data_IF_744564426985
#
_entry.id   IF_744564426985
#
_cell.length_a   1.000
_cell.length_b   1.000
_cell.length_c   1.000
_cell.angle_alpha   90.00
_cell.angle_beta   90.00
_cell.angle_gamma   90.00
#
_symmetry.space_group_name_H-M   'P 1'
#
loop_
_entity.id
_entity.type
_entity.pdbx_description
1 polymer ?
#
# COMPACT_ATOMS: atom_id res chain seq x y z
N UNK A 1 -1.92 -53.10 72.35
CA UNK A 1 -0.48 -53.74 73.29
C UNK A 1 -0.19 -54.00 71.61
N UNK A 2 0.86 -52.90 71.68
CA UNK A 2 2.17 -53.50 70.67
C UNK A 2 2.81 -54.36 70.22
N UNK A 3 3.43 -54.97 69.12
CA UNK A 3 3.94 -55.99 69.38
C UNK A 3 5.14 -56.56 70.26
N UNK A 4 5.73 -54.85 70.41
CA UNK A 4 7.07 -54.98 71.63
C UNK A 4 5.99 -55.17 72.98
N UNK A 5 4.96 -54.77 72.89
CA UNK A 5 4.05 -55.19 74.19
C UNK A 5 3.87 -56.29 75.00
N UNK A 6 3.66 -57.16 73.79
CA UNK A 6 3.71 -58.44 73.75
C UNK A 6 3.83 -59.46 74.04
N UNK A 7 5.85 -59.27 73.70
CA UNK A 7 7.18 -59.55 73.13
C UNK A 7 7.24 -59.65 75.14
N UNK A 8 7.35 -58.43 75.71
CA UNK A 8 7.77 -58.32 76.67
C UNK A 8 6.78 -58.96 77.64
N UNK A 9 5.31 -59.17 77.96
CA UNK A 9 4.39 -59.51 78.62
C UNK A 9 4.86 -61.03 78.50
N UNK A 10 4.89 -61.30 77.50
CA UNK A 10 5.51 -62.70 77.45
C UNK A 10 6.81 -63.28 78.15
N UNK A 11 8.05 -62.55 78.14
CA UNK A 11 8.98 -62.95 78.45
C UNK A 11 8.87 -62.73 80.09
N UNK A 12 8.35 -61.56 80.22
CA UNK A 12 7.65 -60.87 82.19
C UNK A 12 7.12 -61.71 82.73
N UNK A 13 6.17 -62.80 82.20
CA UNK A 13 5.65 -64.02 82.68
C UNK A 13 6.11 -65.28 82.30
N UNK A 14 6.99 -65.15 81.86
CA UNK A 14 8.28 -66.53 81.79
C UNK A 14 9.04 -66.04 83.03
N UNK A 15 10.05 -65.12 83.24
CA UNK A 15 10.59 -65.14 84.15
C UNK A 15 9.86 -65.11 85.34
N UNK A 16 8.68 -64.63 85.77
CA UNK A 16 8.09 -64.96 86.36
C UNK A 16 7.75 -66.25 86.91
N UNK A 17 6.97 -67.19 85.84
CA UNK A 17 7.07 -68.43 86.57
C UNK A 17 8.15 -68.99 86.48
N UNK A 18 9.58 -69.05 85.76
CA UNK A 18 10.47 -69.70 86.26
C UNK A 18 10.94 -69.43 88.06
N UNK A 19 10.45 -68.47 88.08
CA UNK A 19 11.42 -67.67 89.58
C UNK A 19 10.23 -68.12 90.27
N UNK A 20 8.91 -68.51 90.49
CA UNK A 20 8.01 -68.94 91.38
C UNK A 20 8.60 -70.63 91.16
N UNK A 21 8.62 -71.29 90.21
CA UNK A 21 8.77 -72.82 90.28
C UNK A 21 10.10 -72.80 90.95
N UNK A 22 11.29 -72.37 90.66
CA UNK A 22 12.58 -72.13 91.07
C UNK A 22 12.49 -72.24 92.94
N UNK A 23 11.34 -70.99 93.34
CA UNK A 23 10.90 -70.70 94.72
C UNK A 23 10.50 -71.63 95.33
N UNK A 24 9.21 -72.95 94.92
CA UNK A 24 9.28 -73.68 94.75
C UNK A 24 9.89 -75.26 94.92
N UNK A 25 11.29 -75.16 94.49
CA UNK A 25 11.95 -76.60 94.17
C UNK A 25 12.96 -76.19 95.62
N UNK A 26 13.03 -74.87 96.13
CA UNK A 26 14.17 -74.74 97.56
C UNK A 26 13.26 -75.24 98.77
N UNK A 27 11.59 -75.02 98.97
CA UNK A 27 11.14 -75.73 99.56
C UNK A 27 10.27 -76.98 100.27
N UNK A 28 10.03 -77.77 98.92
CA UNK A 28 9.83 -79.36 98.52
C UNK A 28 11.13 -80.17 98.81
N UNK A 29 11.49 -81.08 100.36
CA UNK A 29 12.38 -81.69 100.53
C UNK A 29 11.79 -83.19 100.60
N UNK A 30 12.43 -84.24 100.01
CA UNK A 30 12.72 -85.05 100.25
C UNK A 30 11.63 -86.23 99.66
N UNK A 31 10.72 -86.05 98.43
CA UNK A 31 11.04 -87.35 97.48
C UNK A 31 11.54 -87.27 95.86
N UNK A 32 11.08 -85.73 95.58
CA UNK A 32 10.48 -85.48 94.11
C UNK A 32 10.89 -84.79 93.15
N UNK A 33 12.40 -84.14 93.64
CA UNK A 33 12.82 -83.12 92.31
C UNK A 33 12.61 -82.60 91.06
N UNK A 34 12.83 -84.78 90.64
CA UNK A 34 13.51 -84.53 89.03
C UNK A 34 11.66 -84.63 88.27
N UNK A 35 10.44 -84.62 88.98
CA UNK A 35 9.25 -84.17 88.34
C UNK A 35 8.89 -82.80 88.27
N UNK A 36 9.40 -82.11 89.12
CA UNK A 36 9.57 -80.52 88.91
C UNK A 36 10.26 -79.92 87.51
N UNK A 37 11.24 -80.32 87.61
CA UNK A 37 12.34 -80.05 86.32
C UNK A 37 11.97 -80.55 85.25
N UNK A 38 11.44 -81.95 84.68
CA UNK A 38 10.29 -82.25 83.53
C UNK A 38 9.57 -81.64 83.62
N UNK A 39 8.57 -80.99 84.01
CA UNK A 39 7.56 -80.14 83.88
C UNK A 39 7.70 -78.54 83.64
N UNK A 40 9.02 -78.15 84.07
CA UNK A 40 9.66 -77.27 83.75
C UNK A 40 10.04 -77.07 82.20
N UNK A 41 10.55 -77.96 82.03
CA UNK A 41 10.95 -78.39 80.84
C UNK A 41 10.40 -78.28 79.70
N UNK A 42 9.19 -79.05 79.91
CA UNK A 42 7.89 -79.02 79.06
C UNK A 42 7.35 -78.08 78.68
N UNK A 43 7.40 -77.27 79.50
CA UNK A 43 6.92 -75.52 79.49
C UNK A 43 7.48 -74.48 78.28
N UNK A 44 8.62 -75.03 79.04
CA UNK A 44 9.54 -74.46 77.98
C UNK A 44 9.68 -74.50 76.79
N UNK A 45 9.91 -76.43 76.12
CA UNK A 45 9.37 -76.27 74.90
C UNK A 45 7.72 -76.23 73.92
N UNK A 46 7.35 -76.25 75.12
CA UNK A 46 5.96 -75.83 74.47
C UNK A 46 5.77 -74.57 74.19
N UNK A 47 6.44 -73.51 75.00
CA UNK A 47 6.32 -71.77 74.84
C UNK A 47 7.07 -71.87 73.79
N UNK A 48 8.76 -72.20 73.74
CA UNK A 48 9.23 -72.23 72.50
C UNK A 48 8.55 -72.63 71.07
N UNK A 49 7.95 -73.56 70.84
CA UNK A 49 7.53 -74.24 70.25
C UNK A 49 5.88 -73.12 69.68
N UNK A 50 5.30 -72.67 70.54
CA UNK A 50 4.34 -71.53 70.08
C UNK A 50 4.95 -70.40 69.71
N UNK A 51 6.01 -70.10 70.24
CA UNK A 51 6.83 -68.65 70.05
C UNK A 51 7.46 -68.84 68.52
N UNK A 52 8.04 -70.11 68.35
CA UNK A 52 8.10 -70.27 67.39
C UNK A 52 7.27 -70.35 66.20
N UNK A 53 6.15 -71.25 65.99
CA UNK A 53 4.88 -71.12 65.33
C UNK A 53 4.44 -69.60 65.19
N UNK A 54 4.13 -69.20 66.25
CA UNK A 54 3.80 -67.55 66.08
C UNK A 54 4.83 -66.48 65.41
N UNK A 55 6.05 -67.03 65.14
CA UNK A 55 7.26 -66.24 64.90
C UNK A 55 6.93 -66.74 63.43
N UNK A 56 6.84 -67.86 63.05
CA UNK A 56 6.86 -68.49 61.51
C UNK A 56 5.81 -68.10 60.54
N UNK A 57 4.54 -68.16 61.19
CA UNK A 57 3.38 -67.24 60.81
C UNK A 57 3.22 -66.10 60.21
N UNK A 58 4.11 -65.25 61.29
CA UNK A 58 3.85 -64.09 60.97
C UNK A 58 4.98 -63.50 60.54
N UNK A 59 6.38 -64.23 60.10
CA UNK A 59 7.71 -63.83 59.03
C UNK A 59 7.12 -63.87 57.74
N UNK A 60 6.23 -64.88 57.49
CA UNK A 60 5.57 -65.47 56.35
C UNK A 60 5.05 -64.54 55.72
N UNK A 61 4.30 -63.49 56.71
CA UNK A 61 3.32 -62.45 56.22
C UNK A 61 4.66 -60.95 55.60
N UNK A 62 5.64 -60.93 56.49
CA UNK A 62 6.60 -59.88 56.00
C UNK A 62 7.58 -60.51 54.77
N UNK A 63 7.94 -61.52 55.01
CA UNK A 63 8.51 -62.45 53.31
C UNK A 63 7.52 -61.88 52.14
N UNK A 64 6.32 -62.11 52.21
CA UNK A 64 5.63 -61.46 51.36
C UNK A 64 5.44 -60.26 50.74
N UNK A 65 5.35 -59.39 51.84
CA UNK A 65 5.31 -57.64 51.35
C UNK A 65 6.44 -58.07 50.82
N UNK A 66 8.01 -58.17 51.37
CA UNK A 66 9.32 -58.08 51.08
C UNK A 66 9.34 -58.35 49.63
N UNK A 67 9.47 -59.38 49.05
CA UNK A 67 8.80 -60.31 47.71
C UNK A 67 7.91 -59.38 46.68
N UNK A 68 6.86 -58.71 47.00
CA UNK A 68 6.29 -57.76 46.24
C UNK A 68 6.92 -56.68 45.83
N UNK A 69 7.56 -56.16 47.01
CA UNK A 69 8.41 -55.20 47.04
C UNK A 69 9.19 -54.87 46.11
N UNK A 70 10.12 -56.00 46.43
CA UNK A 70 11.47 -56.04 45.26
C UNK A 70 11.48 -56.33 44.05
N UNK A 71 10.03 -56.98 43.60
CA UNK A 71 9.35 -57.42 42.30
C UNK A 71 8.76 -55.76 41.92
N UNK A 72 8.41 -55.34 42.44
CA UNK A 72 7.87 -54.15 41.82
C UNK A 72 9.30 -53.00 41.46
N UNK A 73 9.95 -52.75 42.58
CA UNK A 73 11.38 -52.03 42.53
C UNK A 73 12.42 -52.66 41.61
N UNK A 74 12.19 -53.83 41.68
CA UNK A 74 13.15 -54.85 40.27
C UNK A 74 12.72 -54.76 38.58
N UNK A 75 11.49 -54.11 38.40
CA UNK A 75 10.76 -53.90 37.03
C UNK A 75 10.05 -55.30 37.19
N UNK A 76 10.12 -56.11 37.83
CA UNK A 76 9.69 -58.25 37.57
C UNK A 76 8.31 -58.02 37.87
N UNK A 77 7.60 -57.06 38.38
CA UNK A 77 5.77 -57.15 38.66
C UNK A 77 5.34 -55.92 38.17
N UNK A 78 3.84 -55.75 38.27
CA UNK A 78 3.33 -54.49 37.87
C UNK A 78 2.83 -54.01 39.50
N UNK A 79 2.98 -52.64 38.73
CA UNK A 79 1.99 -52.15 39.98
C UNK A 79 0.43 -52.21 40.06
N UNK A 80 -0.17 -53.08 38.91
CA UNK A 80 -1.19 -53.54 39.34
C UNK A 80 -1.54 -54.56 40.66
N UNK A 81 -0.13 -54.74 40.72
CA UNK A 81 -0.40 -56.09 41.95
C UNK A 81 -0.89 -55.32 43.19
N UNK A 82 -1.61 -56.31 44.15
CA UNK A 82 -1.99 -55.68 45.12
C UNK A 82 -1.79 -57.06 46.57
N UNK A 83 -1.17 -56.27 47.64
CA UNK A 83 -0.66 -57.30 48.59
C UNK A 83 -2.36 -57.16 49.27
N UNK A 84 -2.53 -58.77 49.69
CA UNK A 84 -3.54 -59.32 50.14
C UNK A 84 -3.13 -60.37 51.50
N UNK A 85 -3.83 -59.79 52.81
CA UNK A 85 -2.92 -60.52 53.85
C UNK A 85 -4.75 -60.42 54.98
N UNK A 86 -4.61 -61.52 55.38
CA UNK A 86 -5.63 -62.47 56.17
C UNK A 86 -5.74 -61.76 57.36
N UNK A 87 -6.64 -61.28 58.62
CA UNK A 87 -6.33 -60.83 59.88
C UNK A 87 -6.50 -59.65 59.95
N UNK A 88 -6.55 -58.85 61.24
CA UNK A 88 -6.50 -57.57 61.73
C UNK A 88 -5.38 -57.94 62.47
N UNK A 89 -4.08 -56.82 62.44
CA UNK A 89 -2.95 -56.85 62.49
C UNK A 89 -2.22 -55.94 61.91
N UNK A 90 -0.90 -55.35 62.65
CA UNK A 90 0.06 -54.64 62.14
C UNK A 90 0.48 -54.32 60.26
N UNK A 91 0.25 -55.92 60.16
CA UNK A 91 1.13 -56.34 58.59
C UNK A 91 -0.31 -56.26 57.76
N UNK A 92 -2.09 -56.44 57.84
CA UNK A 92 -2.46 -55.68 57.10
C UNK A 92 -3.01 -54.76 56.83
N UNK A 93 -2.49 -53.56 58.48
CA UNK A 93 -2.48 -52.08 58.07
C UNK A 93 -1.72 -51.63 56.99
N UNK A 94 -0.35 -52.56 57.05
CA UNK A 94 1.13 -51.84 56.28
C UNK A 94 0.54 -52.50 54.56
N UNK A 95 -0.11 -53.89 54.58
CA UNK A 95 -0.87 -53.63 52.77
C UNK A 95 -1.65 -52.44 52.29
N UNK A 96 -2.60 -52.23 53.44
CA UNK A 96 -3.59 -51.22 52.85
C UNK A 96 -2.80 -50.32 52.52
N UNK A 97 -2.13 -49.64 53.27
CA UNK A 97 -1.26 -48.41 53.05
C UNK A 97 -0.14 -48.54 51.86
N UNK A 98 0.09 -49.71 51.62
CA UNK A 98 1.11 -50.23 50.44
C UNK A 98 0.18 -50.14 49.15
N UNK A 99 -0.67 -50.67 48.96
CA UNK A 99 -1.86 -50.32 48.26
C UNK A 99 -2.32 -49.37 47.72
N UNK A 100 -2.64 -48.43 48.91
CA UNK A 100 -2.86 -47.31 48.99
C UNK A 100 -2.05 -46.42 47.99
N UNK A 101 -0.19 -46.53 47.92
CA UNK A 101 0.53 -46.21 47.26
C UNK A 101 0.70 -46.01 45.90
N UNK A 102 0.70 -47.93 45.81
CA UNK A 102 0.51 -48.13 44.29
C UNK A 102 -0.65 -47.53 43.62
N UNK A 103 -1.68 -47.57 44.22
CA UNK A 103 -2.80 -47.18 43.48
C UNK A 103 -2.51 -45.67 43.32
N UNK A 104 -2.16 -44.42 43.91
CA UNK A 104 -1.61 -43.15 43.87
C UNK A 104 -0.31 -42.99 42.62
N UNK A 105 0.66 -44.11 42.66
CA UNK A 105 1.67 -44.22 41.72
C UNK A 105 1.23 -44.54 40.46
N UNK A 106 0.09 -45.34 40.65
CA UNK A 106 -0.79 -45.76 38.95
C UNK A 106 -1.75 -44.88 38.38
N UNK A 107 -2.39 -43.99 39.29
CA UNK A 107 -2.73 -42.45 38.57
C UNK A 107 -1.98 -41.45 38.11
N UNK A 108 -0.71 -41.37 39.18
CA UNK A 108 0.11 -40.14 38.19
C UNK A 108 0.78 -40.54 37.27
N UNK A 109 0.69 -41.95 37.12
CA UNK A 109 1.56 -42.75 35.52
C UNK A 109 0.29 -42.83 34.71
N UNK A 110 -0.96 -42.78 34.96
CA UNK A 110 -2.22 -42.60 34.39
C UNK A 110 -1.96 -40.82 33.53
N UNK A 111 -2.15 -39.97 34.62
CA UNK A 111 -2.01 -38.70 34.32
C UNK A 111 -0.75 -38.15 33.39
N UNK A 112 0.30 -38.78 33.61
CA UNK A 112 1.47 -38.53 33.05
C UNK A 112 1.34 -39.04 31.48
N UNK A 113 0.75 -40.14 31.49
CA UNK A 113 0.34 -40.78 29.81
C UNK A 113 -0.47 -40.27 29.42
N UNK A 114 -1.16 -39.65 30.20
CA UNK A 114 -2.62 -38.23 29.59
C UNK A 114 -2.50 -37.08 29.08
N UNK A 115 -1.06 -36.34 29.57
CA UNK A 115 -0.52 -35.37 29.43
C UNK A 115 0.23 -35.44 28.32
N UNK A 116 1.35 -36.64 28.01
CA UNK A 116 2.00 -37.07 27.01
C UNK A 116 0.95 -37.23 25.58
N UNK A 117 0.39 -37.50 25.12
CA UNK A 117 -0.82 -37.62 24.49
C UNK A 117 -1.47 -36.52 24.32
N UNK A 118 -2.03 -35.40 25.08
CA UNK A 118 -1.96 -34.04 25.22
C UNK A 118 -1.54 -33.45 24.24
N UNK A 119 0.00 -33.44 24.65
CA UNK A 119 1.23 -32.94 24.42
C UNK A 119 1.31 -33.24 22.56
N UNK A 120 1.64 -34.70 22.87
CA UNK A 120 1.72 -35.41 21.16
C UNK A 120 0.33 -34.56 20.39
N UNK A 121 -0.53 -34.38 20.48
CA UNK A 121 -2.14 -34.00 19.62
C UNK A 121 -1.45 -32.29 19.74
N UNK A 122 -1.39 -31.62 20.80
CA UNK A 122 -0.90 -30.03 20.11
C UNK A 122 0.01 -29.98 19.35
N UNK A 123 0.96 -30.93 19.62
CA UNK A 123 2.51 -30.51 18.93
C UNK A 123 1.76 -30.79 16.87
N UNK A 124 1.25 -32.01 16.77
CA UNK A 124 0.28 -32.01 15.69
C UNK A 124 -0.25 -30.83 15.15
N UNK A 125 -1.04 -30.07 16.17
CA UNK A 125 -1.80 -29.04 15.67
C UNK A 125 -1.08 -27.80 15.39
N UNK A 126 -0.30 -27.70 16.03
CA UNK A 126 1.34 -26.31 15.79
C UNK A 126 1.99 -26.53 14.61
N UNK A 127 1.96 -28.04 14.14
CA UNK A 127 2.67 -28.19 12.92
C UNK A 127 2.03 -27.83 11.67
N UNK A 128 0.67 -28.26 11.63
CA UNK A 128 -0.19 -27.57 10.80
C UNK A 128 -0.52 -25.83 10.57
N UNK A 129 -0.22 -25.65 11.92
CA UNK A 129 -0.69 -23.59 12.04
C UNK A 129 1.03 -23.47 11.29
N UNK A 130 1.95 -23.85 12.00
CA UNK A 130 3.25 -23.24 11.39
C UNK A 130 3.45 -23.37 9.91
N UNK A 131 2.84 -24.51 8.92
CA UNK A 131 2.70 -25.04 7.78
C UNK A 131 2.54 -24.03 6.54
N UNK A 132 0.63 -23.51 7.46
CA UNK A 132 0.11 -22.28 6.78
C UNK A 132 0.69 -20.98 7.24
N UNK A 133 1.47 -20.95 8.37
CA UNK A 133 2.53 -19.49 8.70
C UNK A 133 3.65 -19.37 7.53
N UNK A 134 4.02 -20.26 6.95
CA UNK A 134 5.34 -20.14 6.28
C UNK A 134 4.61 -19.92 5.06
N UNK A 135 3.58 -20.87 4.33
CA UNK A 135 2.91 -19.98 2.99
C UNK A 135 2.34 -18.49 3.06
N UNK A 136 2.19 -18.49 4.33
CA UNK A 136 1.26 -17.20 4.01
C UNK A 136 2.70 -16.25 4.13
N UNK A 137 3.83 -16.21 4.88
CA UNK A 137 4.67 -15.46 5.21
C UNK A 137 5.63 -15.78 4.10
N UNK A 138 5.62 -16.79 3.09
CA UNK A 138 6.40 -16.99 1.80
C UNK A 138 5.47 -16.11 1.05
N UNK A 139 4.18 -16.03 0.79
CA UNK A 139 3.08 -15.22 0.18
C UNK A 139 3.48 -13.10 0.07
N UNK A 140 3.39 -13.39 1.63
CA UNK A 140 3.84 -12.05 1.90
C UNK A 140 4.95 -11.48 1.31
N UNK A 141 6.01 -12.42 1.54
CA UNK A 141 7.61 -11.99 0.64
C UNK A 141 7.71 -11.38 -0.78
N UNK A 142 6.68 -12.68 -1.20
CA UNK A 142 6.50 -12.57 -2.84
C UNK A 142 5.79 -11.45 -3.10
N UNK A 143 4.72 -10.85 -2.70
CA UNK A 143 3.86 -10.23 -2.77
C UNK A 143 4.41 -8.58 -2.78
N UNK A 144 5.20 -8.71 -1.47
CA UNK A 144 6.32 -7.37 -1.09
C UNK A 144 7.16 -7.35 -2.45
N UNK A 145 7.82 -7.68 -2.85
CA UNK A 145 8.34 -7.49 -4.14
C UNK A 145 8.60 -7.40 -5.29
N UNK A 146 6.83 -7.69 -5.81
CA UNK A 146 6.30 -7.52 -6.68
C UNK A 146 5.74 -6.16 -6.36
N UNK A 147 5.41 -5.58 -4.93
CA UNK A 147 5.03 -4.12 -5.25
C UNK A 147 6.00 -2.95 -5.02
N UNK A 148 7.33 -3.71 -4.27
CA UNK A 148 8.38 -2.78 -4.82
C UNK A 148 8.53 -2.77 -6.14
N UNK A 149 9.01 -3.49 -6.82
CA UNK A 149 8.68 -3.31 -8.55
C UNK A 149 8.31 -2.36 -9.16
N UNK A 150 6.59 -2.37 -9.19
CA UNK A 150 5.89 -1.79 -9.70
C UNK A 150 5.89 -0.35 -9.18
N UNK A 151 5.98 0.30 -7.87
CA UNK A 151 6.11 1.38 -7.00
C UNK A 151 7.43 2.11 -7.60
N UNK A 152 8.75 1.55 -7.97
CA UNK A 152 9.77 1.68 -8.70
C UNK A 152 9.51 1.93 -10.14
N UNK A 153 8.68 1.19 -11.16
CA UNK A 153 8.04 1.80 -12.36
C UNK A 153 7.65 3.12 -11.79
N UNK A 154 6.58 3.34 -11.16
CA UNK A 154 5.58 4.51 -10.33
C UNK A 154 6.90 5.62 -10.26
N UNK A 155 7.59 5.41 -9.17
CA UNK A 155 8.56 6.85 -9.39
C UNK A 155 9.16 6.96 -10.44
N UNK A 156 9.31 6.22 -11.74
CA UNK A 156 10.51 6.45 -12.67
C UNK A 156 9.23 7.18 -13.23
N UNK A 157 7.99 6.91 -13.84
CA UNK A 157 6.59 7.61 -14.02
C UNK A 157 6.86 8.92 -13.50
N UNK A 158 6.77 8.76 -12.57
CA UNK A 158 6.64 10.63 -11.76
C UNK A 158 7.66 11.38 -12.14
N UNK A 159 9.24 11.25 -11.69
CA UNK A 159 10.41 11.95 -12.30
C UNK A 159 10.18 12.30 -14.29
N UNK A 160 9.61 11.31 -14.85
CA UNK A 160 9.66 11.91 -16.00
C UNK A 160 8.10 12.63 -16.09
N UNK A 161 6.99 12.83 -15.25
CA UNK A 161 6.23 13.76 -15.71
C UNK A 161 6.57 14.75 -14.94
N UNK A 162 7.50 14.85 -14.06
CA UNK A 162 8.05 16.46 -13.54
C UNK A 162 8.75 16.98 -14.67
N UNK A 163 9.72 16.15 -15.44
CA UNK A 163 10.66 16.03 -15.97
C UNK A 163 9.89 17.22 -17.56
N UNK A 164 8.52 16.40 -17.73
CA UNK A 164 8.12 16.88 -18.96
C UNK A 164 7.20 18.08 -18.68
N UNK A 165 6.60 18.38 -17.64
CA UNK A 165 5.77 19.30 -16.93
C UNK A 165 7.35 20.68 -16.81
N UNK A 166 8.22 20.96 -16.22
CA UNK A 166 9.57 22.06 -16.39
C UNK A 166 9.42 21.99 -18.11
N UNK A 167 9.33 21.21 -18.81
CA UNK A 167 9.57 21.46 -20.18
C UNK A 167 8.17 21.86 -20.97
N UNK A 168 7.12 21.94 -20.30
CA UNK A 168 5.90 22.53 -20.60
C UNK A 168 5.85 23.71 -20.16
N UNK A 169 6.77 24.40 -19.27
CA UNK A 169 6.59 25.35 -18.56
C UNK A 169 7.60 26.71 -18.88
N UNK A 170 8.41 25.60 -19.30
CA UNK A 170 9.41 26.18 -20.37
C UNK A 170 8.90 27.05 -21.92
N UNK A 171 8.42 25.50 -22.73
CA UNK A 171 7.35 26.25 -24.12
C UNK A 171 6.65 27.39 -23.74
N UNK A 172 6.02 26.79 -22.36
CA UNK A 172 4.93 28.40 -22.19
C UNK A 172 6.02 29.74 -21.91
N UNK A 173 6.83 30.03 -21.27
CA UNK A 173 7.52 30.98 -21.19
C UNK A 173 8.07 31.33 -22.85
N UNK A 174 8.30 30.86 -23.73
CA UNK A 174 8.66 31.15 -25.28
C UNK A 174 7.39 31.57 -25.51
N UNK A 175 6.33 30.64 -25.47
CA UNK A 175 5.03 31.51 -26.10
C UNK A 175 4.64 32.99 -25.51
N UNK A 176 4.33 33.38 -23.92
CA UNK A 176 4.34 34.47 -23.35
C UNK A 176 5.27 35.31 -24.19
N UNK A 177 6.16 35.04 -24.56
CA UNK A 177 7.55 36.05 -24.79
C UNK A 177 7.00 36.42 -26.63
N UNK A 178 6.25 35.34 -27.17
CA UNK A 178 6.17 35.20 -28.65
C UNK A 178 5.06 36.38 -28.83
N UNK A 179 3.49 35.98 -27.61
CA UNK A 179 2.28 36.58 -27.48
C UNK A 179 2.34 38.19 -27.03
N UNK A 180 3.35 38.41 -26.07
CA UNK A 180 3.82 39.62 -25.34
C UNK A 180 4.49 40.61 -26.59
N UNK A 181 5.12 39.95 -27.56
CA UNK A 181 6.08 40.74 -28.60
C UNK A 181 4.84 40.78 -29.99
N UNK A 182 4.01 39.73 -30.53
CA UNK A 182 2.73 39.74 -31.11
C UNK A 182 1.98 41.33 -30.16
N UNK A 183 1.28 41.75 -28.87
CA UNK A 183 1.05 42.53 -28.92
C UNK A 183 1.76 43.80 -29.24
N UNK A 184 2.59 43.62 -28.76
CA UNK A 184 3.63 45.17 -28.87
C UNK A 184 3.75 45.57 -30.48
N UNK A 185 3.65 44.23 -31.50
CA UNK A 185 3.64 44.75 -33.13
C UNK A 185 2.71 45.08 -33.28
N UNK A 186 1.20 44.57 -32.56
CA UNK A 186 -0.22 45.12 -33.56
C UNK A 186 -0.40 46.52 -32.29
N UNK A 187 0.13 47.01 -31.19
CA UNK A 187 -0.21 48.24 -30.90
C UNK A 187 0.34 49.41 -31.74
N UNK A 188 1.84 49.17 -31.94
CA UNK A 188 2.62 49.52 -33.01
C UNK A 188 2.01 50.06 -34.85
N UNK A 189 1.09 48.90 -35.35
CA UNK A 189 0.62 48.52 -36.31
C UNK A 189 -0.75 49.22 -36.07
N UNK A 190 -1.39 49.66 -34.77
CA UNK A 190 -2.54 50.45 -34.61
C UNK A 190 -2.04 52.34 -34.67
N UNK A 191 -1.02 52.33 -34.19
CA UNK A 191 -0.49 53.86 -33.88
C UNK A 191 -0.51 54.27 -35.84
N UNK A 192 0.11 53.20 -36.36
CA UNK A 192 0.15 53.39 -38.31
C UNK A 192 -0.97 53.76 -38.73
N UNK A 193 -1.91 53.20 -38.59
CA UNK A 193 -3.04 53.05 -39.25
C UNK A 193 -4.26 54.48 -38.62
N UNK A 194 -3.67 54.50 -37.51
CA UNK A 194 -4.14 55.73 -36.74
C UNK A 194 -4.07 57.07 -37.49
N UNK A 195 -2.40 56.97 -37.74
CA UNK A 195 -1.62 58.21 -38.48
C UNK A 195 -1.96 57.98 -40.53
N UNK A 196 -1.85 56.56 -40.75
CA UNK A 196 -2.50 57.19 -42.10
C UNK A 196 -4.32 57.85 -42.05
N UNK A 197 -4.59 57.12 -41.10
CA UNK A 197 -6.28 57.73 -41.30
C UNK A 197 -6.10 59.35 -41.01
N UNK A 198 -5.43 60.22 -40.26
CA UNK A 198 -5.32 61.85 -40.15
C UNK A 198 -4.13 62.32 -41.70
N UNK A 199 -4.14 61.28 -42.13
CA UNK A 199 -2.93 61.40 -43.53
C UNK A 199 -4.14 61.50 -44.80
N UNK A 200 -4.54 60.64 -44.62
CA UNK A 200 -6.24 60.64 -46.21
C UNK A 200 -7.04 61.46 -45.77
N UNK A 201 -7.63 61.97 -44.56
CA UNK A 201 -8.04 63.41 -43.91
C UNK A 201 -7.57 64.95 -44.26
N UNK A 202 -6.28 64.86 -44.17
CA UNK A 202 -5.41 65.85 -44.87
C UNK A 202 -5.07 65.76 -46.36
N UNK A 203 -4.82 64.76 -46.79
CA UNK A 203 -5.48 64.59 -48.43
C UNK A 203 -6.40 65.23 -49.17
N UNK A 204 -7.78 64.74 -47.96
CA UNK A 204 -8.87 64.74 -48.60
C UNK A 204 -9.39 66.33 -48.31
N UNK A 205 -9.05 67.13 -47.42
CA UNK A 205 -9.22 68.67 -47.65
C UNK A 205 -8.31 69.21 -48.44
N UNK A 206 -6.87 68.61 -48.71
CA UNK A 206 -6.57 69.10 -49.94
C UNK A 206 -6.79 69.08 -51.43
N UNK A 207 -7.22 68.27 -51.36
CA UNK A 207 -7.58 67.86 -53.22
C UNK A 207 -9.48 68.12 -53.51
N UNK A 208 -10.01 68.69 -51.79
CA UNK A 208 -11.66 69.66 -52.10
C UNK A 208 -10.64 71.01 -52.21
N UNK A 209 -9.57 71.67 -52.14
CA UNK A 209 -8.96 73.07 -51.96
C UNK A 209 -8.94 73.11 -53.51
N UNK A 210 -8.41 71.99 -54.11
CA UNK A 210 -7.75 72.09 -55.72
C UNK A 210 -8.92 72.11 -56.68
N UNK A 211 -10.36 71.55 -56.28
CA UNK A 211 -11.35 71.60 -56.63
C UNK A 211 -12.00 73.00 -56.79
N UNK A 212 -11.56 73.42 -55.67
CA UNK A 212 -12.13 75.24 -55.53
C UNK A 212 -11.62 75.79 -56.55
N UNK A 213 -9.98 75.45 -56.11
CA UNK A 213 -9.22 76.65 -56.97
C UNK A 213 -9.89 76.18 -58.58
N UNK A 214 -9.54 75.20 -59.13
CA UNK A 214 -9.87 74.81 -60.26
C UNK A 214 -11.14 75.32 -61.01
N UNK A 215 -12.39 75.71 -59.99
CA UNK A 215 -13.36 75.81 -60.35
C UNK A 215 -13.30 77.52 -60.26
N UNK A 216 -12.97 78.19 -59.42
CA UNK A 216 -12.11 79.95 -59.48
C UNK A 216 -11.90 80.08 -61.13
N UNK A 217 -10.40 79.00 -61.08
CA UNK A 217 -9.50 79.40 -62.61
C UNK A 217 -10.75 79.12 -64.07
N UNK A 218 -11.81 78.24 -63.88
CA UNK A 218 -12.62 77.89 -64.99
C UNK A 218 -13.51 79.43 -65.09
N UNK A 219 -14.03 80.13 -63.96
CA UNK A 219 -14.67 81.16 -63.80
C UNK A 219 -13.79 82.59 -64.73
N UNK A 220 -12.64 82.29 -64.44
CA UNK A 220 -11.57 83.74 -64.80
C UNK A 220 -11.37 83.41 -66.25
N UNK A 221 -11.31 81.95 -66.99
CA UNK A 221 -11.18 81.70 -68.04
C UNK A 221 -12.45 82.20 -68.94
N UNK A 222 -13.79 81.94 -68.59
CA UNK A 222 -15.16 82.22 -69.02
C UNK A 222 -15.07 83.98 -69.03
N UNK A 223 -14.43 84.49 -68.11
CA UNK A 223 -13.92 85.56 -68.01
C UNK A 223 -13.38 86.22 -69.06
N UNK A 224 -12.46 85.62 -69.48
CA UNK A 224 -11.48 86.13 -70.64
C UNK A 224 -11.99 85.88 -71.73
N UNK A 225 -12.67 84.52 -72.11
CA UNK A 225 -13.51 84.59 -73.08
C UNK A 225 -14.65 85.41 -73.51
N UNK A 226 -15.64 85.39 -72.64
CA UNK A 226 -16.23 86.97 -73.02
C UNK A 226 -15.25 88.08 -73.49
N UNK A 227 -14.20 88.93 -72.55
CA UNK A 227 -13.56 89.97 -73.33
C UNK A 227 -13.15 89.57 -74.45
N UNK A 228 -12.75 88.21 -74.57
CA UNK A 228 -12.38 88.37 -75.97
C UNK A 228 -13.21 88.50 -77.15
N UNK A 229 -14.50 87.70 -76.77
CA UNK A 229 -15.45 87.87 -77.69
C UNK A 229 -16.14 89.63 -77.89
N UNK A 230 -15.91 90.11 -76.78
CA UNK A 230 -16.27 91.49 -77.35
C UNK A 230 -14.90 92.37 -77.40
N UNK A 231 -14.36 92.04 -77.80
CA UNK A 231 -12.55 92.58 -78.32
C UNK A 231 -12.93 91.86 -80.14
N UNK A 232 -13.19 90.51 -80.49
CA UNK A 232 -13.23 90.44 -81.78
C UNK A 232 -14.65 91.48 -82.46
N UNK A 233 -15.64 91.05 -81.72
CA UNK A 233 -16.96 91.99 -82.17
C UNK A 233 -16.49 93.71 -82.08
N UNK A 234 -15.72 94.78 -81.24
CA UNK A 234 -14.50 95.86 -81.29
C UNK A 234 -13.83 95.91 -82.60
N UNK A 235 -12.71 94.35 -82.73
CA UNK A 235 -12.05 94.61 -83.82
C UNK A 235 -13.28 94.58 -84.85
N UNK A 236 -13.86 94.22 -85.36
CA UNK A 236 -15.24 93.67 -86.84
C UNK A 236 -15.66 95.21 -86.78
N UNK A 237 -15.89 95.51 -86.15
CA UNK A 237 -16.72 96.80 -85.47
C UNK A 237 -15.61 98.09 -86.87
N UNK A 238 -14.72 97.98 -86.38
CA UNK A 238 -13.59 99.19 -86.51
C UNK A 238 -12.80 98.39 -87.98
N UNK A 239 -13.21 97.71 -88.20
CA UNK A 239 -12.44 96.86 -89.70
C UNK A 239 -13.02 97.30 -90.82
N UNK A 240 -14.80 97.42 -90.34
CA UNK A 240 -15.86 98.38 -90.81
C UNK A 240 -15.92 99.33 -91.06
N UNK A 241 -15.32 100.07 -90.14
CA UNK A 241 -15.88 101.35 -90.10
C UNK A 241 -14.34 102.10 -91.16
N UNK A 242 -12.97 101.32 -90.86
CA UNK A 242 -11.64 101.33 -91.89
C UNK A 242 -12.12 101.51 -93.07
N UNK A 243 -12.80 100.34 -93.32
CA UNK A 243 -13.41 99.99 -95.13
C UNK A 243 -14.13 100.77 -95.62
N UNK A 244 -15.09 101.58 -94.63
CA UNK A 244 -16.10 102.30 -95.21
C UNK A 244 -15.21 103.97 -95.16
N UNK A 245 -14.02 104.41 -94.66
CA UNK A 245 -13.03 105.84 -94.64
C UNK A 245 -12.23 105.41 -95.80
N UNK A 246 -12.30 104.25 -96.41
CA UNK A 246 -11.53 104.17 -97.87
C UNK A 246 -9.70 104.28 -98.02
N UNK A 247 -9.36 104.63 -98.99
CA UNK A 247 -7.73 104.96 -98.38
C UNK A 247 -7.27 105.33 -97.57
N UNK A 248 -7.90 106.69 -96.55
CA UNK A 248 -7.90 107.13 -95.20
C UNK A 248 -7.38 106.18 -94.15
N UNK A 249 -8.66 104.83 -94.07
CA UNK A 249 -8.75 104.08 -93.03
C UNK A 249 -7.98 103.03 -92.98
N UNK A 250 -6.86 102.20 -94.19
CA UNK A 250 -6.38 101.63 -94.68
C UNK A 250 -5.05 101.25 -93.60
N UNK A 251 -4.36 102.13 -92.43
CA UNK A 251 -3.53 101.95 -91.35
C UNK A 251 -4.54 101.51 -90.31
N UNK A 252 -5.71 101.50 -90.13
CA UNK A 252 -6.82 101.16 -89.04
C UNK A 252 -7.12 99.58 -89.67
N UNK A 253 -7.55 99.50 -90.56
CA UNK A 253 -7.97 98.31 -91.34
C UNK A 253 -6.71 97.47 -90.63
N UNK A 254 -5.74 96.95 -91.09
CA UNK A 254 -4.63 96.67 -90.56
C UNK A 254 -4.29 96.19 -88.99
N UNK A 255 -4.47 97.16 -88.33
CA UNK A 255 -4.80 96.95 -86.53
C UNK A 255 -6.03 96.45 -86.70
N UNK A 256 -6.87 96.36 -86.87
CA UNK A 256 -8.21 95.91 -86.49
C UNK A 256 -8.47 94.44 -86.99
N UNK A 257 -7.73 94.11 -88.13
CA UNK A 257 -7.37 92.75 -88.42
C UNK A 257 -6.47 91.96 -87.38
N UNK A 258 -5.72 93.14 -87.00
CA UNK A 258 -4.46 91.87 -86.46
C UNK A 258 -4.87 92.01 -84.56
N UNK A 259 -5.90 93.09 -84.03
CA UNK A 259 -6.44 92.73 -83.14
C UNK A 259 -7.52 92.00 -82.87
N UNK A 260 -8.45 91.41 -84.35
CA UNK A 260 -9.39 90.33 -84.49
C UNK A 260 -8.51 88.68 -84.38
N UNK A 261 -7.32 88.71 -85.31
CA UNK A 261 -6.26 87.62 -84.81
C UNK A 261 -5.83 87.24 -83.77
N UNK A 262 -5.64 88.65 -82.91
CA UNK A 262 -5.07 88.42 -81.76
C UNK A 262 -6.20 87.66 -80.78
N UNK A 263 -7.61 88.39 -80.98
CA UNK A 263 -8.90 87.72 -80.02
C UNK A 263 -8.88 86.30 -80.52
N UNK A 264 -9.33 86.20 -81.47
CA UNK A 264 -9.05 84.32 -82.41
C UNK A 264 -8.39 83.91 -81.43
N UNK A 265 -7.13 83.76 -81.53
CA UNK A 265 -6.06 83.19 -80.70
C UNK A 265 -5.83 83.12 -79.24
N UNK A 266 -6.24 84.09 -78.90
CA UNK A 266 -6.69 84.00 -77.26
C UNK A 266 -7.79 83.22 -77.09
N UNK A 267 -9.06 83.36 -78.08
CA UNK A 267 -10.03 82.43 -77.48
C UNK A 267 -9.57 80.64 -77.36
N UNK A 268 -9.02 81.07 -78.63
CA UNK A 268 -8.79 79.40 -78.75
C UNK A 268 -7.83 78.55 -77.75
N UNK A 269 -6.96 79.74 -77.15
CA UNK A 269 -6.13 79.42 -75.88
C UNK A 269 -6.85 79.06 -74.91
N UNK A 270 -7.87 80.53 -74.15
CA UNK A 270 -8.83 80.13 -73.47
C UNK A 270 -9.82 78.72 -73.24
N UNK A 271 -9.97 78.13 -74.98
CA UNK A 271 -10.56 76.72 -74.92
C UNK A 271 -9.64 75.57 -74.65
N UNK A 272 -8.46 75.99 -74.78
CA UNK A 272 -7.50 74.80 -74.30
C UNK A 272 -7.12 74.70 -72.77
N UNK A 273 -6.95 75.70 -72.28
CA UNK A 273 -6.96 75.67 -70.74
C UNK A 273 -8.33 75.26 -70.25
N UNK A 274 -9.73 75.44 -70.72
CA UNK A 274 -10.95 75.29 -70.47
C UNK A 274 -10.81 73.50 -70.43
N UNK A 275 -10.08 73.08 -71.62
CA UNK A 275 -9.98 71.42 -71.79
C UNK A 275 -9.41 71.09 -70.83
N UNK A 276 -8.13 71.51 -70.12
CA UNK A 276 -6.96 70.99 -69.46
C UNK A 276 -7.78 71.18 -67.86
N UNK A 277 -8.12 72.63 -67.83
CA UNK A 277 -9.09 72.11 -66.08
C UNK A 277 -10.08 71.35 -65.78
N UNK A 278 -10.85 71.02 -67.15
CA UNK A 278 -11.99 69.72 -66.87
C UNK A 278 -11.02 68.31 -67.23
N UNK A 279 -10.17 67.96 -67.66
CA UNK A 279 -9.54 67.78 -67.03
C UNK A 279 -9.27 67.12 -65.55
N UNK A 280 -8.53 67.77 -65.46
CA UNK A 280 -7.99 68.15 -64.07
C UNK A 280 -9.12 67.88 -63.07
N UNK A 281 -9.80 68.37 -63.16
CA UNK A 281 -11.33 68.09 -62.22
C UNK A 281 -11.83 66.69 -62.19
N UNK A 282 -11.99 66.22 -63.34
CA UNK A 282 -12.39 64.60 -63.25
C UNK A 282 -10.80 64.03 -63.03
N UNK A 283 -9.96 64.27 -62.93
CA UNK A 283 -9.12 63.69 -62.35
C UNK A 283 -8.86 63.20 -60.76
N UNK A 284 -9.11 65.02 -60.46
CA UNK A 284 -9.24 65.06 -58.66
C UNK A 284 -10.68 64.53 -58.09
N UNK A 285 -11.85 63.97 -58.85
CA UNK A 285 -12.66 63.63 -58.38
C UNK A 285 -12.66 62.34 -58.33
N UNK A 286 -12.08 61.78 -59.02
CA UNK A 286 -11.52 60.16 -59.33
C UNK A 286 -10.28 59.45 -58.03
N UNK A 287 -9.39 60.90 -57.89
CA UNK A 287 -8.34 60.60 -56.92
C UNK A 287 -9.24 60.78 -55.23
N UNK A 288 -10.19 62.12 -55.25
CA UNK A 288 -11.38 61.79 -53.76
C UNK A 288 -11.77 60.19 -53.55
N UNK A 289 -12.14 59.60 -54.89
CA UNK A 289 -13.17 58.38 -54.43
C UNK A 289 -12.12 57.43 -54.09
N UNK A 290 -10.61 57.38 -54.74
CA UNK A 290 -9.78 57.01 -54.11
C UNK A 290 -8.97 56.54 -52.78
N UNK A 291 -9.31 58.03 -52.24
CA UNK A 291 -8.87 58.38 -51.08
C UNK A 291 -9.82 58.27 -50.19
N UNK A 292 -11.42 58.26 -50.64
CA UNK A 292 -12.68 57.70 -49.51
C UNK A 292 -12.44 56.25 -49.25
N UNK A 293 -12.17 55.64 -49.73
CA UNK A 293 -11.83 53.79 -50.11
C UNK A 293 -10.62 53.82 -49.23
N UNK A 294 -9.66 54.51 -49.30
CA UNK A 294 -8.15 53.77 -48.75
C UNK A 294 -8.80 54.22 -47.19
N UNK A 295 -9.44 55.49 -46.99
CA UNK A 295 -10.09 55.47 -45.18
C UNK A 295 -11.01 54.60 -45.11
N UNK A 296 -11.86 54.05 -45.78
CA UNK A 296 -12.56 53.16 -45.20
C UNK A 296 -11.91 51.84 -45.14
N UNK A 297 -11.06 51.80 -46.03
CA UNK A 297 -10.08 50.20 -45.78
C UNK A 297 -9.12 50.47 -44.56
N UNK A 298 -8.83 51.82 -44.09
CA UNK A 298 -8.03 52.00 -42.60
C UNK A 298 -8.69 51.64 -41.66
N UNK A 299 -10.09 52.28 -41.69
CA UNK A 299 -10.87 52.03 -40.50
C UNK A 299 -11.47 50.68 -40.49
N UNK A 300 -11.61 49.68 -41.34
CA UNK A 300 -11.85 48.60 -41.27
C UNK A 300 -10.32 47.75 -40.80
N UNK A 301 -9.28 48.24 -41.04
CA UNK A 301 -8.30 47.72 -40.49
C UNK A 301 -8.24 48.03 -39.16
N UNK A 302 -8.17 48.82 -38.23
CA UNK A 302 -8.27 49.30 -37.07
C UNK A 302 -8.89 48.24 -36.68
N UNK A 303 -10.38 47.91 -36.69
CA UNK A 303 -11.46 47.52 -36.25
C UNK A 303 -11.07 45.73 -35.80
N UNK A 304 -10.08 45.69 -37.22
CA UNK A 304 -9.54 44.00 -37.40
C UNK A 304 -8.43 43.91 -36.09
N UNK A 305 -8.04 44.91 -36.15
CA UNK A 305 -6.62 44.79 -35.20
C UNK A 305 -6.50 44.67 -34.13
N UNK A 306 -8.28 45.75 -33.01
CA UNK A 306 -8.77 45.60 -32.18
C UNK A 306 -9.45 44.04 -32.00
N UNK A 307 -9.73 43.29 -32.66
CA UNK A 307 -10.39 41.98 -32.20
C UNK A 307 -9.29 41.11 -32.40
N UNK A 308 -8.19 41.16 -33.35
CA UNK A 308 -6.88 40.58 -32.72
C UNK A 308 -5.87 40.75 -31.44
N UNK A 309 -5.89 41.84 -30.64
CA UNK A 309 -5.86 42.28 -29.47
C UNK A 309 -6.40 41.64 -28.34
N UNK A 310 -7.77 41.77 -28.93
CA UNK A 310 -8.61 40.56 -27.34
C UNK A 310 -7.91 39.37 -27.79
N UNK A 311 -7.88 38.63 -28.66
CA UNK A 311 -7.74 36.99 -29.33
C UNK A 311 -6.56 37.13 -28.58
N UNK A 312 -5.62 37.87 -29.01
CA UNK A 312 -4.21 37.72 -28.04
C UNK A 312 -3.98 37.93 -26.56
N UNK A 313 -4.95 38.86 -25.85
CA UNK A 313 -5.27 38.71 -24.71
C UNK A 313 -5.84 37.16 -24.44
N UNK A 314 -6.56 36.99 -24.96
CA UNK A 314 -7.14 35.51 -24.12
C UNK A 314 -6.38 34.51 -24.61
N UNK A 315 -5.33 34.24 -25.48
CA UNK A 315 -3.74 33.54 -25.23
C UNK A 315 -2.97 33.83 -24.29
N UNK A 316 -2.65 35.14 -24.10
CA UNK A 316 -1.96 35.71 -22.87
C UNK A 316 -2.52 34.69 -21.67
N UNK A 317 -4.27 35.03 -21.46
CA UNK A 317 -4.41 34.21 -20.11
C UNK A 317 -4.60 32.96 -20.06
N UNK A 318 -4.72 32.22 -21.34
CA UNK A 318 -4.72 30.77 -21.53
C UNK A 318 -3.22 30.11 -21.20
N UNK A 319 -2.27 30.74 -21.55
CA UNK A 319 -0.92 30.29 -21.22
C UNK A 319 -0.45 30.56 -19.95
N UNK A 320 -1.20 31.70 -19.27
CA UNK A 320 -1.37 31.56 -17.80
C UNK A 320 -1.70 30.80 -16.88
N UNK A 321 -2.82 29.81 -17.52
CA UNK A 321 -2.98 28.93 -16.50
C UNK A 321 -2.13 27.86 -17.16
N UNK A 322 -1.57 27.47 -18.37
CA UNK A 322 -1.10 26.36 -18.79
C UNK A 322 0.24 26.44 -17.83
N UNK A 323 0.76 27.30 -17.49
CA UNK A 323 2.02 27.59 -16.78
C UNK A 323 1.40 26.95 -15.41
N UNK A 324 0.75 27.43 -14.61
CA UNK A 324 0.09 26.96 -13.58
C UNK A 324 -0.36 25.51 -13.35
N UNK A 325 -1.25 24.98 -14.09
CA UNK A 325 -1.06 23.46 -14.29
C UNK A 325 0.08 23.12 -14.67
N UNK A 326 1.00 23.19 -15.44
CA UNK A 326 2.51 22.61 -15.24
C UNK A 326 3.11 22.75 -14.27
N UNK A 327 2.96 23.75 -13.14
CA UNK A 327 3.21 23.49 -11.50
C UNK A 327 2.75 22.59 -10.78
N UNK A 328 1.70 22.67 -11.12
CA UNK A 328 0.61 21.84 -10.23
C UNK A 328 1.02 20.36 -10.74
N UNK A 329 1.21 20.21 -11.66
CA UNK A 329 1.68 18.55 -11.94
C UNK A 329 2.82 18.42 -11.18
N UNK A 330 4.22 18.93 -11.89
CA UNK A 330 5.23 18.77 -11.00
C UNK A 330 5.31 18.84 -9.35
N UNK A 331 4.42 19.64 -8.93
CA UNK A 331 4.56 19.58 -7.43
C UNK A 331 3.68 17.79 -7.18
N UNK A 332 2.63 17.41 -7.65
CA UNK A 332 1.85 16.17 -7.80
C UNK A 332 3.29 15.46 -7.69
N UNK A 333 3.41 15.64 -8.66
CA UNK A 333 4.54 14.36 -9.06
C UNK A 333 5.91 13.68 -8.66
N UNK A 334 6.31 15.06 -7.95
CA UNK A 334 6.87 15.19 -6.39
C UNK A 334 6.34 14.43 -5.31
N UNK A 335 5.47 15.16 -4.83
CA UNK A 335 4.52 14.35 -3.68
C UNK A 335 4.12 12.64 -4.14
N UNK A 336 4.18 12.51 -5.37
CA UNK A 336 3.88 11.02 -5.65
C UNK A 336 5.11 10.34 -5.65
N UNK A 337 6.48 10.98 -6.47
CA UNK A 337 7.90 10.76 -6.23
C UNK A 337 7.88 10.37 -4.07
N UNK A 338 7.49 10.84 -3.57
CA UNK A 338 8.11 10.66 -2.14
C UNK A 338 7.18 9.60 -1.46
N UNK A 339 5.87 9.63 -1.66
CA UNK A 339 4.85 8.80 -1.43
C UNK A 339 5.58 7.03 -2.17
N UNK A 340 5.77 7.40 -3.31
CA UNK A 340 6.59 5.68 -3.72
C UNK A 340 7.58 5.46 -2.89
N UNK A 341 8.90 6.36 -2.32
CA UNK A 341 9.95 6.13 -1.57
C UNK A 341 9.47 5.45 0.11
N UNK A 342 8.49 6.04 0.74
CA UNK A 342 7.56 5.27 1.21
C UNK A 342 7.22 3.92 1.51
N UNK A 343 6.60 4.10 0.43
CA UNK A 343 6.06 2.19 -0.09
C UNK A 343 7.05 1.57 -0.30
N UNK A 344 8.47 1.92 -0.79
CA UNK A 344 9.61 1.01 -0.73
C UNK A 344 9.93 0.63 0.26
N UNK A 345 10.29 1.95 1.41
CA UNK A 345 10.76 1.53 2.49
C UNK A 345 9.58 0.19 3.48
N UNK A 346 8.35 0.50 3.17
CA UNK A 346 7.67 -0.43 3.95
C UNK A 346 7.36 -1.91 3.43
N UNK A 347 7.72 -1.95 1.91
CA UNK A 347 7.86 -3.29 1.17
C UNK A 347 9.76 -3.91 1.80
N UNK A 348 10.32 -3.18 2.02
CA UNK A 348 11.62 -3.56 2.51
C UNK A 348 11.44 -3.82 3.68
N UNK A 349 11.04 -3.69 4.35
CA UNK A 349 10.04 -3.93 6.03
C UNK A 349 9.46 -5.07 6.23
N UNK A 350 8.57 -5.10 5.29
CA UNK A 350 7.53 -6.68 5.32
C UNK A 350 9.02 -7.62 4.72
N UNK A 351 9.75 -7.64 3.92
CA UNK A 351 10.78 -8.48 3.48
C UNK A 351 11.63 -8.89 4.31
N UNK A 352 12.18 -7.96 5.33
CA UNK A 352 12.98 -8.36 6.89
C UNK A 352 12.15 -8.65 7.94
N UNK A 353 10.89 -8.17 7.49
CA UNK A 353 9.63 -8.93 8.80
C UNK A 353 9.28 -10.66 7.95
N UNK A 354 9.64 -11.13 7.35
CA UNK A 354 9.08 -12.21 6.90
C UNK A 354 10.43 -13.02 6.84
N UNK A 355 11.13 -12.36 6.74
CA UNK A 355 12.79 -13.55 6.79
C UNK A 355 12.88 -13.06 8.45
N UNK A 356 12.47 -12.48 9.21
CA UNK A 356 13.31 -12.56 10.63
C UNK A 356 11.77 -14.07 11.36
N UNK A 357 10.28 -14.01 10.47
CA UNK A 357 9.35 -14.89 11.08
C UNK A 357 10.03 -16.44 10.51
N UNK A 358 10.22 -16.46 9.28
CA UNK A 358 10.84 -17.57 8.76
C UNK A 358 11.93 -18.08 9.55
N UNK A 359 12.92 -17.30 10.50
CA UNK A 359 14.06 -17.94 11.10
C UNK A 359 13.01 -18.33 12.43
N UNK A 360 11.96 -17.70 12.80
CA UNK A 360 11.01 -18.24 14.17
C UNK A 360 10.89 -19.51 13.85
N UNK A 361 10.03 -19.84 12.84
CA UNK A 361 9.49 -20.91 12.47
C UNK A 361 10.87 -21.92 12.24
N UNK A 362 11.72 -22.11 11.90
CA UNK A 362 12.54 -22.87 11.64
C UNK A 362 12.92 -23.44 13.31
N UNK A 363 13.53 -22.34 14.19
CA UNK A 363 13.43 -22.57 15.57
C UNK A 363 12.07 -23.58 16.41
N UNK A 364 11.00 -22.84 16.43
CA UNK A 364 9.84 -23.23 16.59
C UNK A 364 9.61 -24.99 15.86
N UNK A 365 9.98 -25.25 15.09
CA UNK A 365 10.06 -26.34 14.48
C UNK A 365 10.73 -27.21 15.31
N UNK A 366 12.11 -26.97 15.68
CA UNK A 366 13.17 -27.26 15.89
C UNK A 366 12.66 -27.77 17.48
N UNK A 367 12.46 -26.55 17.82
CA UNK A 367 11.83 -26.93 19.85
C UNK A 367 10.39 -27.93 19.82
N UNK A 368 9.38 -28.14 18.58
CA UNK A 368 8.53 -29.18 18.25
C UNK A 368 8.64 -30.16 18.19
N UNK A 369 10.34 -30.75 17.67
CA UNK A 369 11.03 -32.16 17.41
C UNK A 369 11.22 -32.34 18.68
N UNK A 370 11.81 -31.43 19.39
CA UNK A 370 12.49 -31.62 20.96
C UNK A 370 11.03 -32.09 21.89
N UNK A 371 10.07 -31.74 21.87
CA UNK A 371 8.85 -32.04 22.36
C UNK A 371 8.07 -33.06 22.53
N UNK A 372 8.00 -33.27 21.01
CA UNK A 372 7.91 -34.91 19.93
C UNK A 372 8.76 -36.01 21.23
N UNK A 373 10.34 -35.84 20.94
CA UNK A 373 10.90 -36.99 21.53
C UNK A 373 11.02 -36.84 23.01
N UNK A 374 10.74 -35.63 23.90
CA UNK A 374 10.45 -35.82 25.10
C UNK A 374 9.13 -36.58 25.72
N UNK A 375 8.24 -36.01 24.52
CA UNK A 375 6.76 -36.86 24.97
C UNK A 375 6.65 -38.18 24.66
N UNK A 376 7.53 -38.78 23.39
CA UNK A 376 7.32 -39.98 22.96
C UNK A 376 8.22 -40.92 24.01
N UNK A 377 9.65 -40.65 24.41
CA UNK A 377 9.80 -40.95 25.68
C UNK A 377 9.17 -40.97 26.95
N UNK A 378 8.17 -40.01 27.64
CA UNK A 378 7.33 -39.76 28.30
C UNK A 378 6.20 -41.35 28.15
N UNK A 379 5.76 -41.30 27.12
CA UNK A 379 4.82 -42.54 26.88
C UNK A 379 5.54 -43.33 26.83
N UNK A 380 6.31 -44.05 26.24
CA UNK A 380 7.54 -44.96 26.25
C UNK A 380 7.76 -45.34 27.84
N UNK A 381 8.26 -45.00 28.32
CA UNK A 381 8.01 -45.35 29.89
C UNK A 381 6.90 -45.88 30.60
N UNK A 382 5.92 -44.64 30.33
CA UNK A 382 4.57 -45.00 31.14
C UNK A 382 4.22 -46.54 30.66
N UNK A 383 4.18 -46.29 28.98
CA UNK A 383 4.02 -48.08 28.71
C UNK A 383 4.97 -48.39 29.51
N UNK A 384 6.19 -48.81 29.78
CA UNK A 384 7.12 -49.77 29.65
C UNK A 384 6.57 -50.39 31.43
N UNK A 385 5.96 -49.12 31.99
CA UNK A 385 5.64 -49.76 33.47
C UNK A 385 4.38 -50.35 32.83
N UNK A 386 3.75 -49.90 32.19
CA UNK A 386 2.58 -50.75 31.95
C UNK A 386 2.55 -52.39 31.15
N UNK A 387 3.45 -52.42 30.69
CA UNK A 387 3.70 -53.63 29.97
C UNK A 387 4.18 -55.03 30.88
N UNK A 388 5.00 -54.67 31.90
CA UNK A 388 5.25 -55.40 32.91
C UNK A 388 4.01 -55.78 33.85
N UNK A 389 2.71 -55.11 33.42
CA UNK A 389 1.39 -55.55 33.68
C UNK A 389 1.26 -56.96 32.76
N UNK A 390 0.97 -56.68 32.04
CA UNK A 390 0.70 -57.90 30.98
C UNK A 390 1.50 -59.09 30.40
N UNK A 391 2.81 -59.45 30.84
CA UNK A 391 3.56 -59.98 30.74
C UNK A 391 3.67 -61.12 31.84
N UNK A 392 3.17 -60.35 32.82
CA UNK A 392 3.18 -61.40 34.07
C UNK A 392 2.06 -62.10 34.68
N UNK A 393 0.65 -61.37 33.81
CA UNK A 393 -0.86 -61.81 34.23
C UNK A 393 -0.75 -62.89 32.80
N UNK A 394 -0.27 -62.93 31.95
CA UNK A 394 0.43 -64.14 31.12
C UNK A 394 1.06 -65.51 31.67
N UNK A 395 1.60 -65.26 32.61
CA UNK A 395 2.89 -66.10 33.51
C UNK A 395 2.08 -66.74 34.30
N UNK A 396 0.56 -66.37 34.40
CA UNK A 396 0.41 -66.85 36.15
C UNK A 396 -0.59 -67.83 35.81
N UNK A 397 -1.13 -67.85 34.15
CA UNK A 397 -2.00 -68.95 33.59
C UNK A 397 -1.40 -70.27 33.05
N UNK A 398 -1.34 -71.68 33.93
CA UNK A 398 -0.98 -73.09 33.45
C UNK A 398 -1.88 -73.18 32.43
N UNK A 399 -1.55 -73.59 31.42
CA UNK A 399 -2.75 -74.20 30.55
C UNK A 399 -2.87 -75.58 30.77
N UNK A 400 -4.60 -75.70 31.30
CA UNK A 400 -5.17 -76.79 31.41
C UNK A 400 -5.23 -77.40 30.14
N UNK A 401 -4.71 -78.60 30.14
CA UNK A 401 -5.02 -79.65 28.91
C UNK A 401 -6.23 -80.27 29.47
N UNK A 402 -7.49 -80.11 28.84
CA UNK A 402 -8.25 -81.22 29.17
C UNK A 402 -8.67 -81.29 27.84
N UNK A 403 -8.59 -82.87 27.05
CA UNK A 403 -9.20 -83.49 25.93
C UNK A 403 -10.57 -83.63 26.97
N UNK A 404 -11.69 -83.78 26.01
CA UNK A 404 -12.79 -84.68 25.56
C UNK A 404 -13.84 -83.75 25.05
N UNK A 405 -14.03 -83.85 24.17
CA UNK A 405 -14.59 -85.02 23.10
C UNK A 405 -16.19 -84.53 23.39
N UNK A 406 -16.96 -84.16 22.11
CA UNK A 406 -17.80 -84.33 21.36
C UNK A 406 -19.21 -84.30 22.05
N UNK A 407 -20.07 -83.35 21.71
CA UNK A 407 -21.31 -83.70 20.79
C UNK A 407 -22.35 -82.21 20.17
N UNK A 408 -22.40 -82.02 19.39
CA UNK A 408 -23.64 -81.40 18.39
C UNK A 408 -24.70 -81.09 19.33
N UNK A 409 -25.48 -80.08 18.90
CA UNK A 409 -26.14 -79.44 18.01
C UNK A 409 -26.88 -77.60 17.87
N UNK A 410 -27.26 -77.54 16.69
CA UNK A 410 -28.17 -76.71 15.80
C UNK A 410 -28.28 -75.85 16.42
N UNK A 411 -28.52 -74.81 15.73
CA UNK A 411 -29.72 -73.48 15.35
C UNK A 411 -30.17 -72.82 16.49
N UNK A 412 -29.96 -71.27 16.27
CA UNK A 412 -30.74 -70.24 15.72
C UNK A 412 -29.87 -69.23 15.57
#
# INVERSE_FOLDING_TARGET
MNFKARIYLAVALLLINNIALFSGLIFYSDNTPWLLLIGSAILLIAMLGLAFYYFRTKYSHFERIATILDNITSGKSSLTERVTISGINEFSALAVHLNKMLNNMQNLLMDVGQVAQLVNNKIKDAEKEISGLTGNTQTSYHLSRLTIKSVKEVSLMSAEIAQNSDSAASAVSVAHQASTNGHKLMTNTSEIAVEMGQQMNALKEQMSGFSEKSQSMLNMVDMIKTITDQTNLLALNAAIEAARAGEAGRGFAVVADEVRNLAAKTQQSAEAITRELSENRDLNARLMQQIDQAATTTFTMLDSLKDTQDSMKQVVTSIDTINEMAREIANASQHQADATQNITTIGETIERLSGDTNSKIRQLIEHMQGLMVYSGSLDEQVQQFRKVTNELENKETPATDSSNSSADIELF
#
